data_IF_355429182789
#
_entry.id   IF_355429182789
#
_cell.length_a   1.000
_cell.length_b   1.000
_cell.length_c   1.000
_cell.angle_alpha   90.00
_cell.angle_beta   90.00
_cell.angle_gamma   90.00
#
_symmetry.space_group_name_H-M   'P 1'
#
loop_
_entity.id
_entity.type
_entity.pdbx_description
1 polymer ?
#
# COMPACT_ATOMS: atom_id res chain seq x y z
N UNK A 1 -15.78 -2.40 32.83
CA UNK A 1 -16.97 -1.59 32.24
C UNK A 1 -15.76 -2.07 30.99
N UNK A 2 -17.39 -2.64 30.16
CA UNK A 2 -16.56 -3.57 28.53
C UNK A 2 -16.21 -2.00 27.87
N UNK A 3 -15.26 -2.06 27.73
CA UNK A 3 -14.75 -0.90 26.55
C UNK A 3 -15.82 -1.28 25.05
N UNK A 4 -16.50 -0.14 25.05
CA UNK A 4 -17.19 0.05 23.88
C UNK A 4 -16.25 0.36 22.75
N UNK A 5 -16.66 -0.96 21.87
CA UNK A 5 -15.81 -1.40 20.45
C UNK A 5 -16.01 0.00 19.37
N UNK A 6 -15.33 0.48 19.10
CA UNK A 6 -15.40 1.73 18.13
C UNK A 6 -16.11 0.77 17.17
N UNK A 7 -16.94 2.19 16.65
CA UNK A 7 -17.62 1.34 15.13
C UNK A 7 -16.93 2.14 14.22
N UNK A 8 -16.14 1.05 12.84
CA UNK A 8 -15.98 1.73 11.73
C UNK A 8 -16.91 1.12 10.43
N UNK A 9 -16.72 2.06 9.64
CA UNK A 9 -16.95 2.17 8.25
C UNK A 9 -15.99 1.90 7.71
N UNK A 10 -16.36 0.99 6.90
CA UNK A 10 -14.86 0.44 5.78
C UNK A 10 -15.72 0.75 4.07
N UNK A 11 -15.26 1.61 3.56
CA UNK A 11 -15.69 1.49 1.91
C UNK A 11 -14.53 0.57 1.16
N UNK A 12 -14.59 0.47 0.16
CA UNK A 12 -13.89 -0.81 -0.60
C UNK A 12 -13.36 -2.06 0.41
N UNK A 13 -14.33 -2.96 0.81
CA UNK A 13 -14.60 -4.14 1.79
C UNK A 13 -13.84 -5.15 1.30
N UNK A 14 -14.51 -5.00 -0.14
CA UNK A 14 -14.27 -6.12 -0.89
C UNK A 14 -13.17 -6.90 -1.13
N UNK A 15 -11.74 -5.23 -1.45
CA UNK A 15 -10.54 -5.46 -1.70
C UNK A 15 -9.50 -6.09 -1.03
N UNK A 16 -8.69 -6.38 -1.40
CA UNK A 16 -7.13 -7.15 -0.55
C UNK A 16 -7.03 -6.62 0.50
N UNK A 17 -6.43 -5.83 0.76
CA UNK A 17 -6.35 -4.87 2.16
C UNK A 17 -8.26 -4.91 2.88
N UNK A 18 -9.13 -4.44 2.48
CA UNK A 18 -10.36 -4.81 3.05
C UNK A 18 -11.08 -6.20 3.75
N UNK A 19 -10.71 -6.91 2.88
CA UNK A 19 -11.11 -8.54 3.23
C UNK A 19 -9.70 -9.03 4.22
N UNK A 20 -8.89 -8.53 4.49
CA UNK A 20 -8.15 -8.99 5.23
C UNK A 20 -8.29 -8.57 6.28
N UNK A 21 -7.97 -7.20 6.52
CA UNK A 21 -8.65 -6.43 7.68
C UNK A 21 -9.65 -7.00 8.69
N UNK A 22 -10.68 -6.99 7.41
CA UNK A 22 -12.30 -7.93 8.43
C UNK A 22 -11.82 -9.01 9.21
N UNK A 23 -11.40 -9.72 8.45
CA UNK A 23 -10.98 -11.35 8.88
C UNK A 23 -10.36 -11.08 9.85
N UNK A 24 -9.06 -10.11 9.92
CA UNK A 24 -8.44 -9.91 11.50
C UNK A 24 -9.12 -9.38 12.45
N UNK A 25 -10.02 -7.90 12.70
CA UNK A 25 -10.23 -7.51 13.31
C UNK A 25 -12.16 -7.20 13.48
N UNK A 26 -12.68 -8.18 13.27
CA UNK A 26 -13.93 -8.01 13.11
C UNK A 26 -14.23 -8.24 14.54
N UNK A 27 -13.54 -9.02 15.70
CA UNK A 27 -13.48 -9.33 16.92
C UNK A 27 -13.25 -8.18 17.73
N UNK A 28 -12.66 -7.26 17.27
CA UNK A 28 -12.04 -5.94 18.25
C UNK A 28 -12.77 -4.71 18.01
N UNK A 29 -13.70 -4.26 16.63
CA UNK A 29 -14.09 -3.25 15.87
C UNK A 29 -15.83 -4.01 15.64
N UNK A 30 -16.76 -2.92 15.62
CA UNK A 30 -17.82 -2.95 15.23
C UNK A 30 -17.88 -2.98 13.39
N UNK A 31 -17.76 -3.60 12.42
CA UNK A 31 -17.67 -2.89 11.31
C UNK A 31 -18.99 -2.72 10.34
N UNK A 32 -18.77 -1.65 9.81
CA UNK A 32 -19.98 -1.40 8.73
C UNK A 32 -19.43 -1.37 7.69
N UNK A 33 -20.00 -2.00 6.30
CA UNK A 33 -19.06 -2.15 4.90
C UNK A 33 -20.23 -1.52 4.02
N UNK A 34 -19.59 -0.47 3.59
CA UNK A 34 -20.44 0.35 2.03
C UNK A 34 -19.46 0.07 1.04
N UNK A 35 -20.60 -0.49 0.16
CA UNK A 35 -20.15 -0.69 -1.38
C UNK A 35 -20.37 0.64 -2.07
N UNK A 36 -19.51 1.80 -2.59
CA UNK A 36 -19.66 2.56 -3.25
C UNK A 36 -20.06 2.52 -4.69
N UNK A 37 -20.07 1.09 -5.19
CA UNK A 37 -20.53 0.77 -6.35
C UNK A 37 -22.18 1.12 -6.23
N UNK A 38 -22.52 0.69 -5.54
CA UNK A 38 -24.46 0.66 -4.99
C UNK A 38 -24.77 1.39 -4.49
N UNK A 39 -24.13 2.25 -3.56
CA UNK A 39 -24.43 3.65 -2.44
C UNK A 39 -23.52 4.21 -2.99
N UNK A 40 -24.63 5.85 -3.28
CA UNK A 40 -24.23 7.09 -3.02
C UNK A 40 -23.60 7.72 -2.21
N UNK A 41 -22.65 8.67 -1.82
CA UNK A 41 -22.00 9.32 -0.68
C UNK A 41 -23.13 10.44 -0.03
N UNK A 42 -24.04 10.68 -0.56
CA UNK A 42 -25.13 11.25 0.21
C UNK A 42 -26.61 10.24 0.51
N UNK A 43 -26.09 8.74 0.55
CA UNK A 43 -27.25 8.17 0.95
C UNK A 43 -26.43 7.29 1.83
N UNK A 44 -25.23 7.48 2.38
CA UNK A 44 -24.53 6.64 3.25
C UNK A 44 -25.36 6.88 4.76
N UNK A 45 -25.07 6.34 5.92
CA UNK A 45 -25.90 6.12 7.40
C UNK A 45 -24.71 6.45 8.49
N UNK A 46 -24.53 7.38 8.26
CA UNK A 46 -23.04 7.41 9.33
C UNK A 46 -23.48 7.68 10.89
N UNK A 47 -24.58 7.25 11.26
CA UNK A 47 -25.26 7.23 12.88
C UNK A 47 -24.20 6.63 13.01
N UNK A 48 -23.82 6.77 14.64
CA UNK A 48 -23.06 5.64 15.62
C UNK A 48 -21.48 5.53 15.09
N UNK A 49 -20.98 5.88 13.25
CA UNK A 49 -19.76 5.62 12.97
C UNK A 49 -18.68 6.27 13.67
N UNK A 50 -18.03 5.92 14.68
CA UNK A 50 -16.94 6.62 14.85
C UNK A 50 -15.49 6.86 14.09
N UNK A 51 -15.56 6.24 13.23
CA UNK A 51 -14.27 6.01 12.00
C UNK A 51 -14.26 5.88 10.75
N UNK A 52 -14.29 6.58 9.68
CA UNK A 52 -14.25 5.99 8.64
C UNK A 52 -13.28 5.62 7.70
N UNK A 53 -12.51 4.19 7.49
CA UNK A 53 -11.45 3.59 6.64
C UNK A 53 -12.13 3.67 5.01
N UNK A 54 -11.48 4.60 4.33
CA UNK A 54 -11.66 4.98 3.30
C UNK A 54 -10.30 3.79 2.27
N UNK A 55 -10.80 3.00 1.85
CA UNK A 55 -9.71 1.85 1.20
C UNK A 55 -10.10 1.59 -0.14
N UNK A 56 -11.70 2.21 -0.40
CA UNK A 56 -12.28 1.87 -2.19
C UNK A 56 -11.24 3.37 -3.06
N UNK A 57 -10.68 2.52 -3.97
CA UNK A 57 -10.01 3.07 -5.01
C UNK A 57 -9.71 2.41 -6.50
N UNK A 58 -9.91 2.82 -7.15
CA UNK A 58 -9.56 2.31 -8.63
C UNK A 58 -7.93 2.27 -8.87
N UNK A 59 -7.23 1.30 -8.73
CA UNK A 59 -5.82 0.78 -8.25
C UNK A 59 -5.11 0.88 -9.34
N UNK A 60 -3.83 1.10 -9.75
CA UNK A 60 -3.18 0.76 -10.89
C UNK A 60 -3.66 -0.40 -11.75
N UNK A 61 -4.22 -0.25 -12.76
CA UNK A 61 -4.24 -1.39 -13.81
C UNK A 61 -3.17 -1.50 -14.94
N UNK A 62 -2.50 -2.45 -15.20
CA UNK A 62 -1.62 -3.20 -15.92
C UNK A 62 -2.38 -2.84 -17.41
N UNK A 63 -3.27 -2.61 -18.03
CA UNK A 63 -4.05 -1.85 -19.15
C UNK A 63 -4.27 -0.87 -19.38
N UNK A 64 -4.05 0.27 -17.91
CA UNK A 64 -4.55 1.75 -17.89
C UNK A 64 -5.87 1.31 -17.44
N UNK A 65 -6.52 3.08 -17.60
CA UNK A 65 -7.73 3.43 -17.22
C UNK A 65 -7.44 4.77 -17.75
N UNK A 66 -8.58 6.00 -18.51
CA UNK A 66 -8.17 6.90 -18.75
C UNK A 66 -8.23 7.68 -17.29
N UNK A 67 -7.29 8.77 -17.45
CA UNK A 67 -6.86 9.71 -16.36
C UNK A 67 -7.84 9.98 -15.36
N UNK A 68 -9.48 10.46 -16.67
CA UNK A 68 -10.38 11.20 -16.07
C UNK A 68 -11.02 10.00 -14.98
N UNK A 69 -11.06 8.63 -14.81
CA UNK A 69 -11.58 7.90 -14.26
C UNK A 69 -11.31 7.66 -12.91
N UNK A 70 -9.56 7.62 -12.96
CA UNK A 70 -9.11 7.76 -11.33
C UNK A 70 -9.29 8.90 -11.13
N UNK A 71 -9.36 10.26 -11.71
CA UNK A 71 -9.74 11.37 -10.39
C UNK A 71 -11.32 11.10 -10.04
N UNK A 72 -12.22 10.78 -11.14
CA UNK A 72 -13.36 10.63 -10.88
C UNK A 72 -13.58 9.62 -9.19
N UNK A 73 -12.81 8.58 -9.38
CA UNK A 73 -12.85 7.28 -8.20
C UNK A 73 -11.78 8.05 -7.03
N UNK A 74 -10.80 8.28 -7.51
CA UNK A 74 -9.69 8.03 -6.38
C UNK A 74 -9.94 9.99 -5.13
N UNK A 75 -10.45 10.78 -6.43
CA UNK A 75 -10.29 12.06 -6.00
C UNK A 75 -12.13 12.62 -5.32
N UNK A 76 -12.64 12.55 -6.68
CA UNK A 76 -13.93 13.37 -6.60
C UNK A 76 -14.77 12.21 -5.45
N UNK A 77 -15.08 11.20 -5.45
CA UNK A 77 -15.57 10.18 -4.85
C UNK A 77 -15.06 10.22 -3.31
N UNK A 78 -13.64 10.25 -3.34
CA UNK A 78 -13.40 10.46 -1.83
C UNK A 78 -13.75 11.94 -1.15
N UNK A 79 -13.81 12.58 -2.04
CA UNK A 79 -14.31 14.03 -1.13
C UNK A 79 -15.65 13.63 -0.73
N UNK A 80 -16.65 13.32 -2.26
CA UNK A 80 -17.48 13.56 -1.32
C UNK A 80 -18.18 12.72 -0.13
N UNK A 81 -16.90 11.52 0.20
CA UNK A 81 -17.32 10.56 0.99
C UNK A 81 -17.01 11.08 2.42
N UNK A 82 -15.52 11.91 2.31
CA UNK A 82 -15.13 12.59 3.35
C UNK A 82 -16.42 14.12 3.91
N UNK A 83 -17.04 14.82 3.02
CA UNK A 83 -17.12 15.40 3.28
C UNK A 83 -18.93 14.93 3.99
N UNK A 84 -19.37 14.10 3.63
CA UNK A 84 -20.59 13.37 3.99
C UNK A 84 -20.14 12.91 5.29
N UNK A 85 -18.96 12.22 5.60
CA UNK A 85 -18.16 11.89 6.87
C UNK A 85 -18.25 13.24 8.14
N UNK A 86 -17.50 14.00 7.68
CA UNK A 86 -17.45 15.66 8.43
C UNK A 86 -18.71 16.19 8.52
N UNK A 87 -19.58 16.17 7.82
CA UNK A 87 -21.29 16.80 8.05
C UNK A 87 -21.74 15.44 9.01
N UNK A 88 -21.61 14.54 9.02
CA UNK A 88 -22.41 13.42 9.75
C UNK A 88 -21.50 13.45 11.07
N UNK A 89 -20.45 14.33 11.60
CA UNK A 89 -19.70 14.64 12.79
C UNK A 89 -19.10 13.36 13.17
N UNK A 90 -18.61 12.70 11.84
CA UNK A 90 -17.39 11.50 12.51
C UNK A 90 -16.35 12.25 12.43
N UNK A 91 -15.75 11.87 13.21
CA UNK A 91 -14.62 12.03 14.12
C UNK A 91 -13.31 11.77 13.19
N UNK A 92 -12.38 10.79 12.53
CA UNK A 92 -11.96 10.09 11.98
C UNK A 92 -12.05 9.77 11.12
N UNK A 93 -11.11 10.21 9.85
CA UNK A 93 -10.99 9.53 8.50
C UNK A 93 -9.49 9.13 8.05
N UNK A 94 -9.91 7.65 7.77
CA UNK A 94 -8.37 7.25 7.51
C UNK A 94 -8.75 6.65 5.94
N UNK A 95 -7.15 7.42 5.47
CA UNK A 95 -7.36 7.68 3.71
C UNK A 95 -5.99 6.27 3.53
N UNK A 96 -6.39 5.62 2.32
CA UNK A 96 -5.49 4.88 2.29
C UNK A 96 -5.10 5.55 0.50
N UNK A 97 -3.92 6.13 1.15
CA UNK A 97 -2.84 6.81 -0.19
C UNK A 97 -1.94 5.74 -1.00
N UNK A 98 -0.97 5.77 -1.06
CA UNK A 98 0.22 5.69 -1.98
C UNK A 98 1.76 5.97 -1.83
N UNK A 99 2.65 5.33 -1.79
CA UNK A 99 3.64 5.91 -2.17
C UNK A 99 3.95 6.61 -3.36
N UNK A 100 3.08 6.27 -4.22
CA UNK A 100 3.53 6.66 -6.09
C UNK A 100 2.90 8.23 -5.52
N UNK A 101 2.41 8.86 -4.61
CA UNK A 101 1.89 10.04 -4.55
C UNK A 101 3.74 11.00 -4.82
N UNK A 102 4.92 10.75 -4.44
CA UNK A 102 5.87 10.65 -4.63
C UNK A 102 6.86 11.71 -5.47
N UNK A 103 5.77 10.97 -7.03
CA UNK A 103 6.37 10.86 -7.89
C UNK A 103 7.98 9.84 -8.32
N UNK A 104 7.89 9.05 -7.79
CA UNK A 104 9.24 8.32 -8.01
C UNK A 104 9.13 7.17 -7.88
N UNK A 105 9.47 6.22 -8.63
CA UNK A 105 9.22 4.73 -9.38
C UNK A 105 10.25 3.84 -8.95
N UNK A 106 11.39 4.47 -8.67
CA UNK A 106 12.35 4.17 -8.26
C UNK A 106 14.06 4.97 -9.28
N UNK A 107 15.47 4.34 -8.73
CA UNK A 107 16.45 4.58 -9.83
C UNK A 107 17.33 3.48 -9.58
N UNK A 108 17.93 2.91 -10.55
CA UNK A 108 18.87 2.13 -11.42
C UNK A 108 20.29 2.23 -11.23
N UNK A 109 20.59 3.54 -10.78
CA UNK A 109 21.99 3.82 -10.28
C UNK A 109 22.11 4.33 -9.00
N UNK A 110 21.46 5.11 -8.37
CA UNK A 110 21.53 5.92 -6.93
C UNK A 110 20.67 4.88 -6.20
N UNK A 111 21.56 4.23 -5.27
CA UNK A 111 20.49 3.05 -4.53
C UNK A 111 20.24 3.52 -3.11
N UNK A 112 20.98 5.01 -2.69
CA UNK A 112 21.10 5.42 -1.57
C UNK A 112 20.38 6.95 -1.60
N UNK A 113 18.93 6.97 -2.15
CA UNK A 113 18.09 7.81 -2.59
C UNK A 113 16.64 7.32 -1.32
N UNK A 114 16.65 7.79 -0.22
CA UNK A 114 16.03 7.61 0.52
C UNK A 114 14.67 8.47 1.14
N UNK A 115 13.31 8.18 0.77
CA UNK A 115 12.17 9.05 1.00
C UNK A 115 11.60 8.66 2.86
N UNK A 116 10.87 9.77 3.10
CA UNK A 116 10.00 9.35 4.27
C UNK A 116 9.14 10.46 4.01
N UNK A 117 7.82 10.71 5.14
CA UNK A 117 6.74 11.50 5.02
C UNK A 117 6.78 12.84 5.03
N UNK A 118 7.79 13.44 4.95
CA UNK A 118 8.23 14.77 4.50
C UNK A 118 8.65 15.02 3.28
N UNK A 119 9.04 14.07 2.59
CA UNK A 119 9.49 14.22 1.03
C UNK A 119 8.37 14.60 0.13
N UNK A 120 9.00 15.61 -0.80
CA UNK A 120 7.85 16.12 -1.78
C UNK A 120 7.38 15.84 -2.67
N UNK A 121 5.84 15.87 -2.66
CA UNK A 121 4.83 15.04 -3.95
C UNK A 121 4.97 15.76 -5.25
N UNK A 122 5.18 14.55 -5.97
CA UNK A 122 5.23 15.32 -7.31
C UNK A 122 5.02 14.17 -8.57
N UNK A 123 3.83 13.24 -8.41
CA UNK A 123 3.22 12.08 -9.37
C UNK A 123 3.31 12.91 -10.56
N UNK A 124 3.88 13.12 -11.44
CA UNK A 124 4.09 13.74 -12.64
C UNK A 124 3.72 12.40 -13.52
N UNK A 125 2.96 12.19 -14.79
CA UNK A 125 2.34 10.80 -15.26
C UNK A 125 2.25 10.10 -14.93
N UNK A 126 1.64 9.88 -13.80
CA UNK A 126 1.11 8.97 -12.87
C UNK A 126 -0.01 9.01 -12.42
N UNK A 127 -1.19 8.87 -13.58
CA UNK A 127 -2.67 9.13 -13.19
C UNK A 127 -3.14 8.65 -12.11
N UNK A 128 -2.60 7.33 -11.39
CA UNK A 128 -3.20 6.94 -10.53
C UNK A 128 -2.47 7.94 -8.91
N UNK A 129 -0.85 7.91 -8.85
CA UNK A 129 -0.47 8.66 -7.99
C UNK A 129 -0.79 10.20 -7.83
N UNK A 130 -1.43 10.82 -9.11
CA UNK A 130 -2.08 12.49 -9.37
C UNK A 130 -3.02 12.24 -8.52
N UNK A 131 -3.80 11.22 -8.59
CA UNK A 131 -5.26 11.20 -8.19
C UNK A 131 -5.67 11.51 -7.10
N UNK A 132 -4.27 10.34 -6.36
CA UNK A 132 -4.17 10.13 -4.96
C UNK A 132 -3.54 11.52 -3.99
N UNK A 133 -2.89 11.87 -4.52
CA UNK A 133 -2.13 13.33 -4.44
C UNK A 133 -3.39 14.29 -4.05
N UNK A 134 -3.85 14.52 -4.87
CA UNK A 134 -5.15 15.73 -5.30
C UNK A 134 -6.33 15.30 -4.22
N UNK A 135 -6.58 14.20 -3.76
CA UNK A 135 -7.29 13.94 -2.77
C UNK A 135 -6.84 14.08 -1.46
N UNK A 136 -5.35 13.76 -1.19
CA UNK A 136 -4.68 13.84 0.27
C UNK A 136 -4.65 15.82 0.20
N UNK A 137 -4.71 16.50 -0.59
CA UNK A 137 -4.56 18.05 -0.33
C UNK A 137 -5.65 17.97 0.07
N UNK A 138 -7.08 17.66 -0.89
CA UNK A 138 -8.51 17.90 -0.36
C UNK A 138 -8.72 17.61 1.34
N UNK A 139 -7.98 16.58 1.43
CA UNK A 139 -8.68 16.09 3.40
C UNK A 139 -7.85 16.63 3.85
N UNK A 140 -6.44 17.25 3.93
CA UNK A 140 -6.35 17.82 4.47
C UNK A 140 -6.56 19.53 4.89
N UNK A 141 -7.38 19.88 3.46
CA UNK A 141 -7.59 21.24 3.77
C UNK A 141 -9.29 20.94 4.81
N UNK A 142 -9.62 19.77 4.63
CA UNK A 142 -10.92 19.07 5.17
C UNK A 142 -10.29 19.24 7.01
N UNK A 143 -9.60 19.13 7.46
CA UNK A 143 -9.04 18.53 8.80
C UNK A 143 -9.44 20.01 9.88
N UNK A 144 -9.98 19.29 10.62
CA UNK A 144 -9.76 20.47 12.03
C UNK A 144 -9.80 19.62 13.24
N UNK A 145 -10.34 20.38 14.19
CA UNK A 145 -9.82 19.34 15.64
C UNK A 145 -11.22 18.46 16.19
N UNK A 146 -12.16 18.84 15.10
CA UNK A 146 -13.50 17.96 14.98
C UNK A 146 -13.37 16.65 13.96
N UNK A 147 -12.23 16.76 13.19
CA UNK A 147 -12.24 15.89 11.88
C UNK A 147 -10.68 15.69 11.52
N UNK A 148 -10.48 14.24 12.11
CA UNK A 148 -8.85 13.78 12.15
C UNK A 148 -9.03 13.43 10.91
N UNK A 149 -8.00 13.42 10.22
CA UNK A 149 -7.18 13.24 8.78
C UNK A 149 -6.03 12.45 9.03
N UNK A 150 -6.23 11.06 8.80
CA UNK A 150 -4.86 10.16 8.76
C UNK A 150 -4.69 9.43 7.11
N UNK A 151 -3.33 9.53 6.77
CA UNK A 151 -2.94 9.17 5.26
C UNK A 151 -2.41 8.43 5.37
N UNK A 152 -2.30 6.86 5.05
CA UNK A 152 -1.67 5.98 5.00
C UNK A 152 -1.13 5.71 3.54
N UNK A 153 0.34 5.57 3.62
CA UNK A 153 0.87 5.75 2.07
C UNK A 153 1.83 4.53 2.06
N UNK A 154 0.85 3.44 1.75
CA UNK A 154 1.83 1.85 1.60
C UNK A 154 2.58 2.09 0.43
N UNK A 155 3.66 1.56 0.43
CA UNK A 155 4.51 0.69 -0.45
C UNK A 155 4.32 -0.35 -1.08
N UNK A 156 4.71 -1.04 -2.26
CA UNK A 156 4.05 -2.12 -2.22
C UNK A 156 4.23 -3.71 -1.49
N UNK A 157 2.36 -3.83 -1.48
CA UNK A 157 1.66 -4.73 -0.32
C UNK A 157 2.37 -6.59 -0.47
N UNK A 158 2.57 -6.71 0.36
CA UNK A 158 2.69 -8.89 -0.31
C UNK A 158 2.25 -9.10 1.17
N UNK A 159 1.80 -10.25 0.86
CA UNK A 159 0.83 -11.10 1.84
C UNK A 159 -0.07 -12.63 0.96
N UNK A 160 -0.42 -12.89 1.90
CA UNK A 160 -1.62 -14.27 1.55
C UNK A 160 -2.56 -13.66 0.44
N UNK A 161 -3.40 -13.91 -0.55
CA UNK A 161 -4.01 -13.65 -1.61
C UNK A 161 -3.64 -12.42 -2.32
N UNK A 162 -2.04 -12.02 -2.64
CA UNK A 162 -1.68 -10.55 -3.25
C UNK A 162 -1.91 -11.05 -4.49
N UNK A 163 -2.14 -10.05 -5.40
CA UNK A 163 -2.29 -10.25 -6.96
C UNK A 163 -1.60 -8.65 -7.46
N UNK A 164 -1.26 -8.96 -8.88
CA UNK A 164 -0.73 -8.55 -9.69
C UNK A 164 0.69 -8.71 -9.84
N UNK A 165 1.57 -7.54 -9.42
CA UNK A 165 2.87 -7.21 -9.72
C UNK A 165 4.03 -8.76 -8.65
N UNK A 166 3.16 -8.87 -7.85
CA UNK A 166 4.17 -9.76 -7.15
C UNK A 166 3.30 -10.97 -7.42
N UNK A 167 2.25 -11.87 -7.62
CA UNK A 167 1.83 -12.63 -8.25
C UNK A 167 2.48 -13.22 -9.54
N UNK A 168 2.97 -12.29 -9.65
CA UNK A 168 3.27 -12.51 -11.66
C UNK A 168 4.90 -12.93 -11.28
N UNK A 169 5.51 -11.95 -10.17
CA UNK A 169 6.76 -12.57 -9.90
C UNK A 169 7.10 -14.31 -9.56
N UNK A 170 5.95 -14.45 -8.50
CA UNK A 170 5.83 -15.78 -7.90
C UNK A 170 5.56 -16.71 -8.88
N UNK A 171 4.78 -16.84 -10.10
CA UNK A 171 4.30 -17.52 -11.06
C UNK A 171 5.70 -17.30 -12.27
N UNK A 172 6.37 -16.08 -12.32
CA UNK A 172 7.46 -16.15 -12.94
C UNK A 172 8.30 -17.41 -12.55
N UNK A 173 8.85 -17.30 -11.48
CA UNK A 173 9.91 -18.16 -9.92
C UNK A 173 9.80 -19.83 -10.66
N UNK A 174 8.20 -19.84 -10.13
CA UNK A 174 7.76 -21.31 -10.71
C UNK A 174 8.41 -22.11 -11.77
N UNK A 175 7.80 -20.74 -13.06
CA UNK A 175 7.94 -21.28 -14.31
C UNK A 175 9.34 -21.61 -15.05
N UNK A 176 9.98 -20.87 -14.53
CA UNK A 176 11.72 -20.54 -15.48
C UNK A 176 13.00 -20.66 -14.23
N UNK A 177 13.85 -22.12 -14.68
CA UNK A 177 14.18 -22.36 -14.18
C UNK A 177 15.74 -22.02 -13.69
N UNK A 178 15.79 -20.25 -15.06
CA UNK A 178 16.94 -20.28 -14.88
C UNK A 178 16.36 -18.49 -14.74
N UNK A 179 17.41 -17.84 -14.06
CA UNK A 179 16.34 -16.16 -13.76
C UNK A 179 17.37 -15.38 -13.89
N UNK A 180 17.49 -14.11 -14.90
CA UNK A 180 18.24 -13.29 -14.77
C UNK A 180 18.20 -12.08 -13.46
N UNK A 181 18.24 -12.54 -12.80
CA UNK A 181 18.05 -11.43 -11.30
C UNK A 181 19.15 -11.80 -10.45
N UNK A 182 20.42 -12.28 -10.31
CA UNK A 182 21.52 -12.22 -9.25
C UNK A 182 22.22 -10.85 -9.52
N UNK A 183 21.25 -9.94 -8.74
CA UNK A 183 21.30 -8.42 -8.66
C UNK A 183 20.65 -8.38 -7.02
N UNK A 184 22.15 -7.67 -6.51
CA UNK A 184 21.88 -7.36 -4.79
C UNK A 184 22.38 -5.92 -4.57
N UNK A 185 22.65 -4.85 -5.35
CA UNK A 185 22.62 -3.60 -5.27
C UNK A 185 21.58 -2.83 -4.64
N UNK A 186 20.14 -3.24 -5.73
CA UNK A 186 19.10 -2.40 -5.49
C UNK A 186 18.28 -2.56 -4.05
N UNK A 187 17.82 -1.44 -3.81
CA UNK A 187 17.29 -1.73 -2.19
C UNK A 187 15.79 -1.14 -2.26
N UNK A 188 14.85 -2.24 -2.11
CA UNK A 188 13.01 -1.75 -2.44
C UNK A 188 12.57 -2.30 -0.68
N UNK A 189 11.58 -0.67 -0.39
CA UNK A 189 10.71 -1.19 0.67
C UNK A 189 9.48 -1.72 0.19
N UNK A 190 8.95 -2.50 1.68
CA UNK A 190 7.81 -3.70 1.02
C UNK A 190 7.16 -2.95 2.52
N UNK A 191 5.72 -3.85 2.29
CA UNK A 191 5.27 -4.00 3.37
C UNK A 191 4.02 -5.36 3.36
N UNK A 192 4.67 -6.15 4.70
CA UNK A 192 3.79 -7.13 4.50
C UNK A 192 1.69 -6.81 5.23
N UNK A 193 1.14 -7.60 4.49
CA UNK A 193 -0.01 -7.32 4.95
C UNK A 193 -0.64 -7.23 6.18
N UNK A 194 -0.06 -8.60 6.73
CA UNK A 194 -0.42 -8.19 9.08
C UNK A 194 0.31 -6.54 9.25
N UNK A 195 1.49 -6.50 8.87
CA UNK A 195 2.37 -5.51 9.48
C UNK A 195 1.61 -4.35 8.77
N UNK A 196 1.34 -4.09 7.84
CA UNK A 196 0.20 -3.05 7.34
C UNK A 196 -1.42 -3.12 8.06
N UNK A 197 -1.61 -3.96 8.14
CA UNK A 197 -3.13 -3.63 9.41
C UNK A 197 -2.94 -3.62 10.76
N UNK A 198 -1.75 -4.06 11.44
CA UNK A 198 -1.33 -3.86 12.39
C UNK A 198 -0.84 -2.09 12.56
N UNK A 199 -0.31 -1.58 11.65
CA UNK A 199 -0.36 -0.04 11.47
C UNK A 199 -1.55 0.70 11.42
N UNK A 200 -2.16 0.22 10.50
CA UNK A 200 -4.16 0.72 10.15
C UNK A 200 -4.72 0.70 11.79
N UNK A 201 -4.74 -0.67 12.60
CA UNK A 201 -5.29 -0.67 13.83
C UNK A 201 -4.57 0.33 15.09
N UNK A 202 -3.18 0.71 14.54
CA UNK A 202 -2.56 1.51 15.47
C UNK A 202 -3.28 3.47 15.11
N UNK A 203 -2.99 3.21 13.72
CA UNK A 203 -3.61 5.02 13.38
C UNK A 203 -5.25 5.14 13.97
N UNK A 204 -6.05 4.24 13.74
CA UNK A 204 -7.78 4.23 14.46
C UNK A 204 -7.86 4.27 15.37
N UNK A 205 -6.94 3.76 16.56
CA UNK A 205 -7.09 3.61 17.92
C UNK A 205 -6.26 4.54 18.82
N UNK A 206 -5.28 5.19 18.06
CA UNK A 206 -4.68 6.17 18.73
C UNK A 206 -5.02 7.61 18.22
N UNK A 207 -6.43 7.53 16.83
CA UNK A 207 -7.00 9.15 16.44
C UNK A 207 -5.72 9.72 16.15
N UNK A 208 -4.53 9.40 15.36
CA UNK A 208 -3.40 10.43 14.92
C UNK A 208 -3.68 11.19 13.35
N UNK A 209 -3.47 12.22 13.42
CA UNK A 209 -3.63 13.36 12.01
C UNK A 209 -1.96 13.21 11.78
N UNK A 210 -2.24 12.96 10.25
CA UNK A 210 -0.50 13.23 9.58
C UNK A 210 -1.07 11.92 8.57
N UNK A 211 0.81 11.38 7.95
CA UNK A 211 0.94 10.53 7.24
C UNK A 211 1.50 9.73 7.80
N UNK A 212 1.17 8.51 7.32
CA UNK A 212 2.06 7.36 7.33
C UNK A 212 2.39 6.83 6.80
N UNK A 213 3.57 5.93 7.00
CA UNK A 213 4.58 4.65 6.17
C UNK A 213 4.49 3.68 6.90
N UNK A 214 3.50 2.60 6.50
CA UNK A 214 3.60 1.31 6.87
C UNK A 214 5.18 0.62 6.43
N UNK A 215 6.17 0.10 6.66
CA UNK A 215 7.45 -0.45 6.08
C UNK A 215 7.68 -1.92 7.02
N UNK A 216 7.73 -2.76 6.53
CA UNK A 216 8.48 -3.79 6.91
C UNK A 216 10.09 -3.41 7.14
N UNK A 217 10.71 -4.20 8.01
CA UNK A 217 11.90 -4.08 9.20
C UNK A 217 13.07 -3.34 8.40
N UNK A 218 13.29 -4.02 6.95
CA UNK A 218 14.30 -3.66 5.68
C UNK A 218 13.49 -3.95 4.41
N UNK A 219 14.20 -2.94 3.72
CA UNK A 219 14.57 -3.15 2.52
C UNK A 219 14.81 -3.80 1.74
N UNK A 220 14.42 -4.79 0.84
CA UNK A 220 15.41 -6.11 0.33
C UNK A 220 15.55 -5.73 -1.38
N UNK A 221 16.65 -6.41 -1.56
CA UNK A 221 17.18 -6.56 -3.09
C UNK A 221 16.04 -7.47 -3.35
N UNK A 222 16.66 -7.70 -5.40
CA UNK A 222 15.60 -8.39 -6.02
C UNK A 222 15.69 -9.47 -5.96
N UNK A 223 17.36 -10.22 -5.69
CA UNK A 223 17.83 -11.06 -5.04
C UNK A 223 16.81 -11.62 -3.70
N UNK A 224 17.69 -10.91 -3.17
CA UNK A 224 16.32 -11.70 -1.66
C UNK A 224 15.01 -11.91 -1.50
N UNK A 225 14.38 -10.92 -2.71
CA UNK A 225 12.86 -11.34 -2.47
C UNK A 225 12.76 -12.66 -3.40
N UNK A 226 13.59 -13.04 -4.14
CA UNK A 226 13.39 -14.24 -5.11
C UNK A 226 13.70 -15.65 -4.10
N UNK A 227 14.54 -15.36 -3.40
CA UNK A 227 15.28 -16.18 -2.45
C UNK A 227 14.16 -16.32 -1.50
N UNK A 228 13.72 -15.44 -0.88
CA UNK A 228 12.71 -15.82 0.25
C UNK A 228 11.45 -16.20 -0.19
N UNK A 229 11.43 -16.14 -1.84
CA UNK A 229 9.92 -16.93 -2.33
C UNK A 229 10.37 -17.82 -2.54
N UNK A 230 11.33 -18.23 -3.48
CA UNK A 230 12.10 -19.83 -3.18
C UNK A 230 11.91 -20.55 -2.30
N UNK A 231 12.42 -20.08 -1.09
CA UNK A 231 12.85 -20.96 0.40
C UNK A 231 10.84 -21.60 0.47
N UNK A 232 10.13 -20.44 0.31
CA UNK A 232 8.61 -20.68 0.68
C UNK A 232 8.20 -21.42 -0.25
N UNK A 233 8.67 -21.49 -1.18
CA UNK A 233 8.37 -22.62 -2.08
C UNK A 233 8.62 -24.02 -2.30
N UNK A 234 9.94 -23.94 -1.73
CA UNK A 234 10.88 -25.12 -1.68
C UNK A 234 11.19 -25.69 -2.76
N UNK A 235 11.71 -24.55 -3.59
CA UNK A 235 12.23 -24.91 -5.04
C UNK A 235 13.71 -24.21 -4.97
N UNK A 236 14.32 -24.07 -6.10
CA UNK A 236 15.85 -23.71 -6.16
C UNK A 236 15.89 -23.18 -7.31
N UNK A 237 16.51 -22.25 -7.93
CA UNK A 237 16.42 -21.54 -9.43
C UNK A 237 18.11 -20.77 -9.41
N UNK A 238 18.16 -21.48 -10.65
CA UNK A 238 19.41 -20.95 -11.02
C UNK A 238 19.69 -19.20 -11.15
N UNK A 239 20.49 -18.24 -9.81
CA UNK A 239 20.60 -16.88 -10.97
C UNK A 239 21.25 -16.67 -11.28
N UNK A 240 21.36 -16.04 -12.48
CA UNK A 240 22.38 -15.43 -13.70
C UNK A 240 22.63 -14.19 -13.01
N UNK A 241 23.38 -13.48 -13.48
CA UNK A 241 23.69 -12.00 -13.23
C UNK A 241 23.27 -11.35 -14.88
N UNK A 242 22.79 -10.28 -15.09
CA UNK A 242 22.26 -9.48 -16.13
C UNK A 242 23.31 -9.33 -17.02
N UNK A 243 23.96 -9.20 -17.81
CA UNK A 243 25.41 -9.07 -18.58
C UNK A 243 24.70 -7.97 -19.11
N UNK A 244 25.99 -6.77 -18.97
CA UNK A 244 25.61 -4.76 -19.49
C UNK A 244 25.30 -4.86 -20.69
N UNK A 245 25.68 -5.15 -22.13
CA UNK A 245 24.87 -4.90 -23.01
C UNK A 245 23.38 -5.38 -23.16
N UNK A 246 23.18 -6.33 -22.89
CA UNK A 246 21.63 -6.80 -22.40
C UNK A 246 20.56 -5.95 -21.25
N UNK A 247 21.18 -5.31 -20.63
CA UNK A 247 20.81 -4.63 -19.29
C UNK A 247 20.57 -3.03 -20.32
N UNK A 248 21.57 -2.62 -20.56
CA UNK A 248 21.63 -1.50 -21.01
C UNK A 248 20.40 -1.48 -22.48
N UNK A 249 20.43 -2.43 -23.43
CA UNK A 249 19.15 -2.33 -24.22
C UNK A 249 17.95 -2.54 -23.95
N UNK A 250 17.98 -3.79 -22.51
CA UNK A 250 16.27 -3.43 -21.84
C UNK A 250 15.38 -2.38 -21.28
N UNK A 251 17.18 -1.80 -20.92
CA UNK A 251 17.00 -0.05 -20.27
C UNK A 251 16.33 0.71 -21.42
N UNK A 252 16.97 0.63 -22.47
CA UNK A 252 16.16 1.68 -23.62
C UNK A 252 14.79 0.88 -24.07
N UNK A 253 14.74 -0.47 -24.22
CA UNK A 253 13.00 -0.89 -24.67
C UNK A 253 12.20 -0.69 -23.79
N UNK A 254 12.64 -1.49 -22.35
CA UNK A 254 11.38 -1.23 -21.11
C UNK A 254 12.13 -0.99 -20.25
N UNK A 255 11.99 0.69 -20.30
CA UNK A 255 12.73 1.06 -19.18
C UNK A 255 11.84 1.13 -17.86
N UNK A 256 10.64 1.31 -17.80
CA UNK A 256 9.80 1.33 -16.47
C UNK A 256 9.35 -0.32 -16.08
N UNK A 257 9.55 -1.46 -16.75
CA UNK A 257 10.02 -2.73 -16.26
C UNK A 257 11.44 -2.72 -15.29
N UNK A 258 12.54 -2.57 -15.75
CA UNK A 258 13.91 -2.30 -15.57
C UNK A 258 14.32 -1.30 -14.03
N UNK A 259 13.45 -0.32 -14.37
CA UNK A 259 13.01 0.44 -12.78
C UNK A 259 12.68 -0.14 -11.65
N UNK A 260 11.01 -0.94 -12.49
CA UNK A 260 10.66 -1.80 -11.34
C UNK A 260 11.31 -2.71 -10.69
N UNK A 261 12.15 -3.65 -11.41
CA UNK A 261 13.03 -5.26 -11.19
C UNK A 261 14.41 -5.00 -10.51
N UNK A 262 14.61 -3.77 -11.36
CA UNK A 262 16.64 -3.16 -10.56
C UNK A 262 16.39 -2.33 -10.07
N UNK A 263 15.44 -1.10 -10.28
CA UNK A 263 15.65 -0.04 -9.39
C UNK A 263 15.88 0.38 -7.93
N UNK A 264 16.34 1.05 -7.19
CA UNK A 264 16.07 1.27 -5.78
C UNK A 264 15.10 2.07 -5.43
N UNK A 265 14.33 1.78 -4.48
CA UNK A 265 12.92 2.62 -4.22
C UNK A 265 12.69 2.83 -2.38
N UNK A 266 13.45 3.66 -1.55
CA UNK A 266 13.60 3.21 -0.64
C UNK A 266 12.51 4.32 0.53
N UNK A 267 12.23 3.79 1.60
CA UNK A 267 11.50 5.10 2.51
C UNK A 267 12.06 4.42 3.60
N UNK A 268 12.04 5.47 4.68
CA UNK A 268 12.08 5.66 6.01
C UNK A 268 11.08 5.94 6.96
N UNK A 269 10.20 5.44 7.82
CA UNK A 269 9.31 5.81 8.46
C UNK A 269 9.56 6.21 9.94
N UNK A 270 10.89 7.32 10.57
CA UNK A 270 10.79 7.58 12.04
C UNK A 270 9.65 7.82 12.74
N UNK A 271 8.88 9.35 11.72
CA UNK A 271 8.05 9.80 12.49
C UNK A 271 6.50 9.06 12.71
N UNK A 272 6.50 7.61 11.94
CA UNK A 272 5.41 6.78 12.01
C UNK A 272 5.41 5.54 13.03
N UNK A 273 6.43 5.47 13.31
CA UNK A 273 7.02 5.10 14.50
C UNK A 273 6.99 5.53 15.89
N UNK A 274 7.40 6.40 16.00
CA UNK A 274 7.44 7.42 17.09
C UNK A 274 5.94 7.60 17.05
N UNK A 275 5.32 8.49 16.55
CA UNK A 275 4.02 8.75 16.59
C UNK A 275 2.82 7.33 16.62
N UNK A 276 2.93 6.12 16.35
CA UNK A 276 2.24 5.29 16.81
C UNK A 276 2.89 4.15 17.62
N UNK A 277 4.06 4.27 17.88
CA UNK A 277 5.04 3.57 18.74
C UNK A 277 4.82 1.86 18.00
N UNK A 278 4.88 2.32 16.49
CA UNK A 278 4.81 0.86 15.94
C UNK A 278 6.66 0.55 15.45
N UNK A 279 5.90 -1.27 15.70
CA UNK A 279 6.96 -2.14 15.06
C UNK A 279 6.51 -3.08 14.60
N UNK A 280 7.03 -3.40 13.33
CA UNK A 280 6.73 -4.80 12.45
C UNK A 280 6.55 -5.98 13.21
N UNK A 281 5.20 -6.70 13.29
CA UNK A 281 4.64 -7.98 14.32
C UNK A 281 5.09 -8.74 13.38
N UNK A 282 5.56 -8.73 11.36
CA UNK A 282 6.38 -9.88 10.81
C UNK A 282 7.25 -9.85 10.51
N UNK A 283 8.34 -10.31 10.37
CA UNK A 283 9.82 -9.76 9.30
C UNK A 283 9.40 -10.98 8.10
N UNK A 284 10.06 -10.40 7.04
CA UNK A 284 10.27 -10.91 5.56
C UNK A 284 9.78 -11.84 5.64
N UNK A 285 10.47 -13.02 6.08
CA UNK A 285 10.94 -14.80 6.12
C UNK A 285 9.91 -15.01 6.21
N UNK A 286 9.14 -14.54 7.72
CA UNK A 286 7.40 -14.98 7.65
C UNK A 286 6.68 -14.55 6.69
N UNK A 287 6.95 -13.23 6.51
CA UNK A 287 5.73 -12.70 5.52
C UNK A 287 5.47 -13.22 4.46
N UNK A 288 6.86 -13.57 4.03
CA UNK A 288 6.62 -14.13 2.42
C UNK A 288 6.88 -15.94 2.45
N UNK A 289 7.02 -16.51 3.45
CA UNK A 289 6.04 -17.71 3.71
C UNK A 289 4.74 -17.60 4.39
N UNK A 290 4.00 -16.69 4.44
CA UNK A 290 2.58 -16.94 5.06
C UNK A 290 1.80 -16.00 3.88
N UNK A 291 2.48 -15.66 2.87
CA UNK A 291 2.03 -15.35 0.99
C UNK A 291 1.55 -16.66 0.65
N UNK A 292 3.01 -17.29 0.95
CA UNK A 292 2.81 -18.72 -0.32
C UNK A 292 1.85 -19.59 0.27
N UNK A 293 1.39 -19.90 1.81
CA UNK A 293 0.71 -20.91 2.26
C UNK A 293 1.47 -22.14 2.30
N UNK A 294 1.28 -22.98 3.39
CA UNK A 294 1.73 -24.37 3.08
C UNK A 294 1.31 -24.95 1.90
N UNK A 295 1.42 -24.78 0.97
CA UNK A 295 1.52 -25.39 0.04
C UNK A 295 1.83 -27.13 0.03
N UNK A 296 0.84 -27.80 0.50
CA UNK A 296 1.06 -29.38 0.28
C UNK A 296 1.43 -30.08 -1.07
#
# INVERSE_FOLDING_TARGET
MENKKKTLMITGASGFIGTNFIERYKDDYKIVSVDLLKVKPEEIEFEGIDTVLHLAALVHQMNGAPREKYFEVNTELTRKVAEAAKKNKVKHFVFYSTVKVYGYDGDLYNHNFILNEHSPCNPVNDPYGESKWEAEKILREMETNKFIVSVIRPPMVYGKGVKGNMESLINLIRKLPILPFNYTKNRRSFVNIDNLLHLTSLVIDKEKEGIFLPLDEKSLSLKEMIEGIEEGLKIKRIKIPMIQPFFWLLTKLKPNIMVRLYGSLQFENRETKEKLEYDPLVNYEKGIKNMLGDEK
#
